data_IF_118747397302
#
_entry.id   IF_118747397302
#
_cell.length_a   1.000
_cell.length_b   1.000
_cell.length_c   1.000
_cell.angle_alpha   90.00
_cell.angle_beta   90.00
_cell.angle_gamma   90.00
#
_symmetry.space_group_name_H-M   'P 1'
#
loop_
_entity.id
_entity.type
_entity.pdbx_description
1 polymer ?
#
# COMPACT_ATOMS: atom_id res chain seq x y z
N UNK A 1 0.35 5.89 -8.85
CA UNK A 1 -0.77 5.01 -7.95
C UNK A 1 -0.35 3.80 -7.61
N UNK A 2 -1.06 3.75 -6.67
CA UNK A 2 -1.23 2.75 -6.07
C UNK A 2 -2.02 1.51 -5.59
N UNK A 3 -2.16 0.11 -6.27
CA UNK A 3 -3.52 -0.06 -6.17
C UNK A 3 -3.07 -1.68 -5.27
N UNK A 4 -4.47 -2.01 -4.11
CA UNK A 4 -4.07 -3.12 -3.38
C UNK A 4 -5.28 -3.57 -3.27
N UNK A 5 -5.38 -5.09 -3.55
CA UNK A 5 -6.61 -5.80 -3.29
C UNK A 5 -5.96 -6.91 -2.17
N UNK A 6 -6.85 -6.55 -1.23
CA UNK A 6 -6.98 -7.36 0.09
C UNK A 6 -7.13 -8.80 -0.20
N UNK A 7 -6.98 -9.76 0.36
CA UNK A 7 -7.74 -10.93 0.48
C UNK A 7 -9.35 -11.47 0.31
N UNK A 8 -9.60 -10.40 1.04
CA UNK A 8 -11.32 -10.49 1.27
C UNK A 8 -12.12 -10.03 -0.23
N UNK A 9 -11.35 -9.33 -1.25
CA UNK A 9 -11.60 -8.53 -2.15
C UNK A 9 -11.90 -7.26 -2.17
N UNK A 10 -11.34 -6.51 -0.74
CA UNK A 10 -11.57 -5.39 -0.91
C UNK A 10 -10.47 -4.16 -1.64
N UNK A 11 -10.50 -3.52 -2.34
CA UNK A 11 -10.15 -2.69 -3.27
C UNK A 11 -9.60 -1.47 -2.73
N UNK A 12 -8.03 -1.26 -2.25
CA UNK A 12 -7.74 0.06 -1.98
C UNK A 12 -7.11 0.45 -2.72
N UNK A 13 -7.15 1.90 -3.11
CA UNK A 13 -6.17 2.56 -4.26
C UNK A 13 -5.26 4.30 -3.32
N UNK A 14 -4.22 4.13 -3.56
CA UNK A 14 -3.48 5.50 -3.35
C UNK A 14 -2.99 6.51 -4.53
N UNK A 15 -3.71 7.76 -4.48
CA UNK A 15 -3.61 8.58 -6.02
C UNK A 15 -2.09 9.07 -5.13
N UNK A 16 -1.65 9.55 -6.27
CA UNK A 16 -0.14 10.28 -6.50
C UNK A 16 0.25 11.01 -4.92
N UNK A 17 -0.72 12.36 -5.23
CA UNK A 17 -0.80 13.43 -4.28
C UNK A 17 -1.05 12.61 -2.80
N UNK A 18 -0.85 11.22 -2.74
CA UNK A 18 -1.72 10.66 -1.02
C UNK A 18 -0.51 10.50 -0.64
N UNK A 19 0.56 9.79 -1.21
CA UNK A 19 1.86 9.17 -0.71
C UNK A 19 2.95 9.93 -1.56
N UNK A 20 3.95 9.78 -0.87
CA UNK A 20 5.69 10.03 -1.36
C UNK A 20 6.16 8.88 -1.65
N UNK A 21 6.38 7.72 -1.12
CA UNK A 21 6.81 6.42 -1.22
C UNK A 21 6.28 5.43 -0.46
N UNK A 22 6.88 4.53 -0.69
CA UNK A 22 6.13 3.29 -0.02
C UNK A 22 7.49 1.63 0.03
N UNK A 23 7.26 1.19 1.08
CA UNK A 23 8.32 0.08 1.85
C UNK A 23 7.51 -1.41 1.48
N UNK A 24 8.17 -2.08 1.70
CA UNK A 24 8.09 -3.30 2.14
C UNK A 24 9.05 -3.60 3.32
N UNK A 25 8.35 -4.35 5.12
CA UNK A 25 8.75 -4.14 6.10
C UNK A 25 8.59 -5.30 6.53
N UNK A 26 9.18 -6.23 6.16
CA UNK A 26 8.99 -7.49 6.44
C UNK A 26 7.64 -8.24 6.39
N UNK A 27 6.90 -8.35 6.98
CA UNK A 27 5.40 -8.96 6.68
C UNK A 27 4.40 -7.68 5.88
N UNK A 28 4.66 -6.79 5.92
CA UNK A 28 4.02 -5.90 5.95
C UNK A 28 4.07 -4.73 4.32
N UNK A 29 3.32 -4.17 4.20
CA UNK A 29 3.43 -3.48 3.32
C UNK A 29 2.73 -1.65 3.57
N UNK A 30 4.17 -0.76 3.70
CA UNK A 30 3.99 0.62 4.84
C UNK A 30 3.81 1.69 2.99
N UNK A 31 2.82 2.68 2.88
CA UNK A 31 2.59 3.50 2.60
C UNK A 31 3.01 4.80 2.78
N UNK A 32 4.05 5.39 2.56
CA UNK A 32 4.45 6.45 3.22
C UNK A 32 4.25 7.88 2.69
N UNK A 33 3.85 9.17 3.65
CA UNK A 33 3.72 10.66 3.11
C UNK A 33 5.04 11.43 4.29
N UNK A 34 5.53 11.80 3.53
CA UNK A 34 6.72 12.67 4.24
C UNK A 34 7.45 12.06 5.32
N UNK A 35 7.04 12.34 6.17
CA UNK A 35 7.71 11.44 7.56
C UNK A 35 6.70 10.12 7.99
N UNK A 36 5.39 9.87 7.62
CA UNK A 36 4.45 9.38 8.49
C UNK A 36 4.03 8.16 7.41
N UNK A 37 3.32 7.02 7.91
CA UNK A 37 3.00 6.24 7.63
C UNK A 37 1.69 6.16 7.83
N UNK A 38 0.93 6.49 6.77
CA UNK A 38 -0.30 6.42 6.30
C UNK A 38 -1.07 5.43 6.31
N UNK A 39 -0.40 4.12 5.54
CA UNK A 39 -0.91 2.54 5.31
C UNK A 39 -0.24 2.07 5.71
N UNK A 40 -0.55 1.16 6.54
CA UNK A 40 0.09 -0.22 6.63
C UNK A 40 -0.97 -1.98 6.47
N UNK A 41 -0.56 -2.65 5.86
CA UNK A 41 -0.98 -3.57 5.06
C UNK A 41 -0.18 -4.85 5.69
N UNK A 42 -0.76 -5.62 6.13
CA UNK A 42 -0.47 -7.15 6.56
C UNK A 42 -0.32 -7.99 5.20
N UNK A 43 0.83 -8.28 4.35
CA UNK A 43 0.67 -9.16 3.63
C UNK A 43 -0.04 -10.29 3.14
N UNK A 44 -0.22 -11.07 4.70
CA UNK A 44 -0.72 -12.38 4.37
C UNK A 44 -2.45 -12.18 3.91
N UNK A 45 -3.00 -10.70 4.65
CA UNK A 45 -4.27 -10.22 4.17
C UNK A 45 -4.25 -9.88 2.52
N UNK A 46 -3.11 -9.62 1.57
CA UNK A 46 -3.47 -8.53 0.68
C UNK A 46 -3.12 -10.16 -0.73
N UNK A 47 -3.78 -9.81 -1.45
CA UNK A 47 -3.63 -10.38 -2.18
C UNK A 47 -2.80 -9.74 -3.68
N UNK A 48 -2.91 -8.95 -4.47
CA UNK A 48 -2.00 -7.94 -4.96
C UNK A 48 -1.70 -6.68 -5.13
N UNK A 49 -0.40 -6.20 -5.30
CA UNK A 49 -0.20 -4.82 -5.12
C UNK A 49 0.43 -4.27 -6.27
N UNK A 50 -0.25 -3.42 -6.59
CA UNK A 50 0.62 -3.07 -8.09
C UNK A 50 0.90 -1.71 -8.03
N UNK A 51 2.14 -0.93 -8.22
CA UNK A 51 2.74 0.59 -8.68
C UNK A 51 2.78 1.02 -9.97
N UNK A 52 1.89 1.88 -10.18
CA UNK A 52 1.97 2.57 -11.40
C UNK A 52 2.45 3.94 -10.97
N UNK A 53 3.52 4.39 -12.14
CA UNK A 53 4.02 5.11 -12.59
C UNK A 53 3.56 6.32 -13.54
#
# INVERSE_FOLDING_TARGET
MINITLSNGTFIQWNENQYTDYMYDGKCFIVINGNQWVGIYNLDFVRSIEVDK
#
